data_IF_393728629168
#
_entry.id   IF_393728629168
#
_cell.length_a   1.000
_cell.length_b   1.000
_cell.length_c   1.000
_cell.angle_alpha   90.00
_cell.angle_beta   90.00
_cell.angle_gamma   90.00
#
_symmetry.space_group_name_H-M   'P 1'
#
loop_
_entity.id
_entity.type
_entity.pdbx_description
1 polymer ?
#
# COMPACT_ATOMS: atom_id res chain seq x y z
N UNK A 1 14.95 -0.73 11.37
CA UNK A 1 14.49 -1.84 11.17
C UNK A 1 12.96 -2.14 12.39
N UNK A 2 11.88 -2.29 11.43
CA UNK A 2 11.04 -2.02 12.57
C UNK A 2 9.40 -2.20 11.39
N UNK A 3 9.38 -2.15 10.37
CA UNK A 3 8.22 -2.10 9.32
C UNK A 3 8.69 -3.55 8.84
N UNK A 4 9.77 -4.14 8.84
CA UNK A 4 10.03 -5.56 7.91
C UNK A 4 9.56 -6.98 9.34
N UNK A 5 9.15 -6.50 10.72
CA UNK A 5 8.49 -6.92 11.41
C UNK A 5 7.27 -7.30 11.26
N UNK A 6 6.09 -6.46 10.55
CA UNK A 6 5.29 -6.72 10.25
C UNK A 6 4.41 -7.37 9.64
N UNK A 7 3.22 -8.44 9.43
CA UNK A 7 2.65 -9.50 9.52
C UNK A 7 2.48 -9.17 7.58
N UNK A 8 1.82 -8.28 7.46
CA UNK A 8 1.70 -7.66 6.38
C UNK A 8 2.03 -6.30 5.97
N UNK A 9 2.71 -6.06 4.21
CA UNK A 9 3.45 -4.67 4.41
C UNK A 9 2.27 -4.27 2.65
N UNK A 10 1.41 -3.46 2.80
CA UNK A 10 1.68 -2.18 1.83
C UNK A 10 2.28 -1.22 1.36
N UNK A 11 2.52 -1.21 0.05
CA UNK A 11 3.52 -0.22 -0.03
C UNK A 11 2.51 0.49 -1.43
N UNK A 12 2.33 1.93 -1.18
CA UNK A 12 1.55 2.74 -2.19
C UNK A 12 3.35 4.31 -2.72
N UNK A 13 3.44 4.17 -3.83
CA UNK A 13 4.69 4.85 -4.06
C UNK A 13 4.80 5.04 -5.57
N UNK A 14 4.46 6.36 -5.90
CA UNK A 14 4.69 6.81 -7.48
C UNK A 14 5.92 6.41 -8.14
N UNK A 15 6.94 5.55 -7.92
CA UNK A 15 8.25 5.42 -8.15
C UNK A 15 7.87 3.53 -8.24
N UNK A 16 7.87 3.55 -9.25
CA UNK A 16 7.61 1.80 -9.56
C UNK A 16 9.24 0.88 -9.04
N UNK A 17 10.45 1.62 -9.11
CA UNK A 17 11.48 0.91 -9.10
C UNK A 17 11.95 1.49 -7.57
N UNK A 18 11.21 1.65 -6.79
CA UNK A 18 11.47 2.09 -5.15
C UNK A 18 11.72 0.71 -4.44
N UNK A 19 12.76 0.58 -3.97
CA UNK A 19 13.57 -0.48 -2.95
C UNK A 19 12.68 -1.16 -1.91
N UNK A 20 11.73 -0.23 -1.46
CA UNK A 20 10.65 -0.69 -0.53
C UNK A 20 9.22 -1.70 -1.08
N UNK A 21 9.52 -1.73 -2.12
CA UNK A 21 8.87 -2.86 -3.11
C UNK A 21 9.20 -4.48 -2.67
N UNK A 22 10.65 -4.62 -2.71
CA UNK A 22 11.44 -5.83 -2.65
C UNK A 22 11.03 -6.62 -1.08
N UNK A 23 10.16 -5.33 -0.01
CA UNK A 23 9.58 -5.95 1.31
C UNK A 23 8.29 -5.78 1.01
N UNK A 24 8.16 -5.78 0.03
CA UNK A 24 6.36 -5.09 0.04
C UNK A 24 5.78 -6.74 0.00
N UNK A 25 4.66 -7.04 0.67
CA UNK A 25 3.62 -8.26 -0.08
C UNK A 25 2.80 -7.80 -0.79
N UNK A 26 2.43 -6.75 -1.05
CA UNK A 26 1.48 -5.77 -1.54
C UNK A 26 1.67 -4.58 -1.97
N UNK A 27 1.86 -4.21 -3.50
CA UNK A 27 2.72 -2.94 -4.42
C UNK A 27 0.99 -2.49 -5.40
N UNK A 28 1.29 -1.05 -4.68
CA UNK A 28 0.67 0.16 -5.88
C UNK A 28 1.56 1.05 -6.21
N UNK A 29 1.57 1.29 -7.72
CA UNK A 29 1.98 2.19 -7.82
C UNK A 29 1.29 3.62 -8.49
N UNK A 30 0.87 4.45 -7.88
CA UNK A 30 0.26 5.96 -8.22
C UNK A 30 0.31 6.67 -6.92
N UNK A 31 -0.37 7.71 -6.97
CA UNK A 31 -0.43 8.92 -5.73
C UNK A 31 -0.77 8.57 -4.87
N UNK A 32 -0.37 8.30 -4.01
CA UNK A 32 -0.88 8.51 -2.37
C UNK A 32 -2.60 9.17 -2.28
N UNK A 33 -2.36 10.40 -2.60
CA UNK A 33 -3.64 10.87 -2.24
C UNK A 33 -4.35 10.46 -3.29
N UNK A 34 -4.70 9.74 -4.11
CA UNK A 34 -5.02 9.17 -4.83
C UNK A 34 -5.74 8.09 -4.65
N UNK A 35 -4.74 7.00 -4.34
CA UNK A 35 -4.92 5.43 -3.89
C UNK A 35 -5.66 5.13 -2.86
N UNK A 36 -5.49 5.94 -1.50
CA UNK A 36 -6.01 5.88 0.12
C UNK A 36 -7.12 6.34 -0.07
N UNK A 37 -7.64 7.19 -0.71
CA UNK A 37 -9.48 7.58 -0.82
C UNK A 37 -9.87 6.15 -1.16
N UNK A 38 -9.73 5.94 -2.50
CA UNK A 38 -10.37 4.84 -3.43
C UNK A 38 -10.23 3.17 -2.39
N UNK A 39 -8.89 3.52 -1.98
CA UNK A 39 -8.69 2.09 -0.87
C UNK A 39 -9.91 1.86 0.26
N UNK A 40 -9.94 3.16 0.54
CA UNK A 40 -10.76 3.25 1.89
C UNK A 40 -12.64 2.90 1.58
N UNK A 41 -12.76 3.92 0.65
CA UNK A 41 -14.27 3.74 0.02
C UNK A 41 -14.76 2.39 0.03
N UNK A 42 -13.86 1.31 -0.79
CA UNK A 42 -13.85 0.17 -1.13
C UNK A 42 -13.71 -0.69 0.36
N UNK A 43 -12.84 -0.62 1.38
CA UNK A 43 -12.81 -1.57 2.53
C UNK A 43 -13.78 -0.66 3.17
N UNK A 44 -14.78 0.36 3.20
CA UNK A 44 -15.90 0.89 3.79
C UNK A 44 -17.08 -0.26 3.12
N UNK A 45 -16.80 -0.11 1.57
CA UNK A 45 -18.52 -0.71 1.11
C UNK A 45 -18.27 -2.40 1.39
N UNK A 46 -17.06 -2.77 1.66
CA UNK A 46 -16.93 -4.37 1.91
C UNK A 46 -17.54 -4.43 3.20
N UNK A 47 -16.69 -3.87 4.49
CA UNK A 47 -17.07 -3.60 5.61
C UNK A 47 -18.85 -3.82 6.04
N UNK A 48 -19.66 -3.20 5.50
CA UNK A 48 -20.86 -2.98 5.60
C UNK A 48 -21.98 -4.14 4.87
#
# INVERSE_FOLDING_TARGET
AGMQTSKTIVVVNKDAEAPLFEIADFGVVGDLNTVVPQLTEEVKKRKG
#
